data_IF_497634866064
#
_entry.id   IF_497634866064
#
_cell.length_a   1.000
_cell.length_b   1.000
_cell.length_c   1.000
_cell.angle_alpha   90.00
_cell.angle_beta   90.00
_cell.angle_gamma   90.00
#
_symmetry.space_group_name_H-M   'P 1'
#
loop_
_entity.id
_entity.type
_entity.pdbx_description
1 polymer ?
#
# COMPACT_ATOMS: atom_id res chain seq x y z
N UNK A 1 7.16 -4.80 14.73
CA UNK A 1 8.90 -5.42 14.93
C UNK A 1 8.57 -7.04 15.03
N UNK A 2 8.43 -7.62 15.70
CA UNK A 2 7.92 -9.29 16.14
C UNK A 2 7.38 -10.25 14.85
N UNK A 3 6.64 -9.39 14.03
CA UNK A 3 5.93 -10.39 13.09
C UNK A 3 6.86 -9.83 11.56
N UNK A 4 7.51 -8.75 11.81
CA UNK A 4 8.84 -8.82 10.62
C UNK A 4 9.82 -9.66 11.27
N UNK A 5 10.73 -9.78 12.39
CA UNK A 5 11.15 -10.48 12.50
C UNK A 5 11.26 -11.98 12.31
N UNK A 6 10.07 -12.78 12.59
CA UNK A 6 9.50 -14.00 12.03
C UNK A 6 9.57 -13.89 10.40
N UNK A 7 9.23 -13.18 9.58
CA UNK A 7 8.99 -12.92 8.37
C UNK A 7 10.48 -13.39 7.79
N UNK A 8 11.21 -12.40 8.43
CA UNK A 8 13.28 -12.80 8.08
C UNK A 8 13.62 -13.67 8.65
N UNK A 9 13.01 -14.29 9.39
CA UNK A 9 13.68 -15.67 9.97
C UNK A 9 13.14 -17.24 8.93
N UNK A 10 11.83 -16.85 8.61
CA UNK A 10 11.25 -17.66 7.47
C UNK A 10 12.04 -17.37 5.70
N UNK A 11 12.37 -16.48 5.82
CA UNK A 11 13.65 -15.97 4.30
C UNK A 11 14.91 -16.24 4.78
N UNK A 12 15.50 -17.11 6.23
CA UNK A 12 17.01 -17.47 6.19
C UNK A 12 17.79 -16.21 5.97
N UNK A 13 17.06 -14.86 6.88
CA UNK A 13 17.71 -13.35 6.58
C UNK A 13 18.93 -13.51 7.02
N UNK A 14 20.01 -13.05 6.98
CA UNK A 14 21.22 -13.03 7.57
C UNK A 14 21.19 -12.05 8.83
N UNK A 15 21.87 -12.13 9.80
CA UNK A 15 21.57 -10.85 11.09
C UNK A 15 21.89 -9.28 10.07
N UNK A 16 23.04 -9.12 9.72
CA UNK A 16 22.93 -7.90 8.69
C UNK A 16 21.58 -7.81 7.93
N UNK A 17 21.24 -8.59 7.27
CA UNK A 17 19.95 -8.63 6.44
C UNK A 17 18.50 -8.15 7.14
N UNK A 18 19.18 -8.67 9.05
CA UNK A 18 17.95 -8.33 9.85
C UNK A 18 17.56 -7.09 10.54
N UNK A 19 18.92 -6.55 10.89
CA UNK A 19 19.02 -5.99 11.48
C UNK A 19 18.62 -4.63 10.92
N UNK A 20 18.93 -3.99 9.72
CA UNK A 20 18.28 -2.39 9.22
C UNK A 20 16.68 -3.02 9.49
N UNK A 21 16.16 -3.67 8.71
CA UNK A 21 14.55 -3.29 8.62
C UNK A 21 13.68 -3.65 9.87
N UNK A 22 14.76 -4.17 10.91
CA UNK A 22 14.08 -4.04 12.07
C UNK A 22 13.97 -2.42 13.14
N UNK A 23 15.24 -2.36 12.55
CA UNK A 23 15.73 -0.83 12.88
C UNK A 23 14.59 0.15 12.77
N UNK A 24 14.40 -0.15 10.92
CA UNK A 24 13.50 0.96 10.35
C UNK A 24 12.30 0.68 11.36
N UNK A 25 11.77 -0.39 10.95
CA UNK A 25 10.09 -0.92 11.67
C UNK A 25 10.23 -0.61 13.29
N UNK A 26 11.13 -0.64 14.11
CA UNK A 26 11.04 0.27 15.10
C UNK A 26 11.00 1.77 15.24
N UNK A 27 12.14 2.39 14.27
CA UNK A 27 12.03 3.60 14.55
C UNK A 27 11.20 4.62 13.57
N UNK A 28 10.17 4.01 12.70
CA UNK A 28 9.96 4.64 11.70
C UNK A 28 8.76 5.72 12.53
N UNK A 29 7.56 5.43 14.08
CA UNK A 29 7.23 6.15 14.50
C UNK A 29 7.93 7.32 14.34
N UNK A 30 9.13 7.88 15.19
CA UNK A 30 9.89 8.89 14.60
C UNK A 30 9.99 10.06 13.49
N UNK A 31 10.00 9.18 12.63
CA UNK A 31 9.81 9.60 10.99
C UNK A 31 8.41 9.79 10.56
N UNK A 32 7.58 9.39 11.12
CA UNK A 32 6.48 9.67 11.12
C UNK A 32 5.28 10.50 12.40
N UNK A 33 5.86 10.58 13.31
CA UNK A 33 5.08 11.33 14.37
C UNK A 33 3.78 11.03 14.58
N UNK A 34 2.67 11.77 15.08
CA UNK A 34 1.57 11.71 15.72
C UNK A 34 1.22 10.82 15.15
N UNK A 35 1.02 10.72 13.87
CA UNK A 35 0.06 9.72 12.62
C UNK A 35 0.01 8.33 13.34
N UNK A 36 1.33 7.95 13.60
CA UNK A 36 1.15 6.49 14.15
C UNK A 36 0.10 6.61 15.58
N UNK A 37 0.40 7.54 16.28
CA UNK A 37 -0.50 7.50 17.75
C UNK A 37 -2.24 7.97 17.47
N UNK A 38 -2.44 8.16 16.85
CA UNK A 38 -3.63 8.87 16.06
C UNK A 38 -4.74 7.98 15.35
N UNK A 39 -4.02 6.78 14.60
CA UNK A 39 -4.50 6.00 13.50
C UNK A 39 -4.64 4.78 13.84
N UNK A 40 -5.35 3.87 13.31
CA UNK A 40 -6.00 2.72 13.35
C UNK A 40 -4.62 1.28 12.88
N UNK A 41 -4.08 2.46 12.06
CA UNK A 41 -3.01 1.41 10.78
C UNK A 41 -2.49 0.63 10.86
N UNK A 42 -1.44 1.50 12.49
CA UNK A 42 -1.27 0.11 12.95
C UNK A 42 -1.13 -1.38 12.77
N UNK A 43 -2.72 -1.71 13.48
CA UNK A 43 -3.28 -3.11 13.45
C UNK A 43 -3.23 -3.57 12.30
N UNK A 44 -3.70 -2.95 11.51
CA UNK A 44 -3.83 -4.08 9.81
C UNK A 44 -2.12 -3.65 8.89
N UNK A 45 -1.44 -3.06 9.56
CA UNK A 45 0.26 -3.55 9.00
C UNK A 45 0.57 -4.41 9.61
N UNK A 46 0.47 -4.43 10.92
CA UNK A 46 0.72 -6.01 11.55
C UNK A 46 0.20 -7.47 11.57
N UNK A 47 -1.13 -7.50 10.97
CA UNK A 47 -1.68 -7.97 10.05
C UNK A 47 -0.89 -8.77 8.70
N UNK A 48 -0.72 -7.65 8.25
CA UNK A 48 -0.06 -8.12 6.44
C UNK A 48 1.17 -8.42 7.00
N UNK A 49 2.19 -8.16 7.69
CA UNK A 49 3.63 -8.76 8.23
C UNK A 49 3.17 -9.73 9.07
N UNK A 50 1.98 -10.24 9.60
CA UNK A 50 1.67 -11.74 9.81
C UNK A 50 1.53 -12.58 8.44
N UNK A 51 0.68 -12.48 7.69
CA UNK A 51 0.40 -12.78 6.36
C UNK A 51 1.45 -13.63 5.59
N UNK A 52 2.74 -12.20 5.54
CA UNK A 52 3.55 -12.45 5.02
C UNK A 52 4.76 -13.99 5.67
N UNK A 53 4.59 -13.19 7.00
CA UNK A 53 5.28 -14.06 7.87
C UNK A 53 4.52 -15.78 7.99
N UNK A 54 3.03 -16.14 7.99
CA UNK A 54 3.05 -17.40 7.37
C UNK A 54 2.89 -17.93 5.97
N UNK A 55 3.01 -17.15 5.01
CA UNK A 55 3.35 -17.97 4.11
C UNK A 55 4.90 -18.08 3.75
N UNK A 56 5.97 -17.69 4.37
CA UNK A 56 7.23 -18.02 4.27
C UNK A 56 7.69 -18.99 4.49
N UNK A 57 6.95 -19.02 5.74
CA UNK A 57 7.22 -20.36 7.21
C UNK A 57 6.28 -21.64 6.38
N UNK A 58 5.60 -21.09 5.03
CA UNK A 58 4.71 -22.45 4.37
C UNK A 58 3.41 -22.70 5.15
N UNK A 59 3.46 -21.87 6.22
CA UNK A 59 1.37 -22.07 6.68
C UNK A 59 0.68 -21.75 5.75
N UNK A 60 0.73 -21.98 4.28
CA UNK A 60 -0.31 -21.32 3.55
C UNK A 60 -1.90 -21.34 4.30
N UNK A 61 -2.58 -22.18 5.07
CA UNK A 61 -3.77 -21.69 5.47
C UNK A 61 -4.06 -20.84 6.40
N UNK A 62 -3.04 -20.74 7.13
CA UNK A 62 -2.74 -19.60 8.12
C UNK A 62 -2.97 -18.38 7.42
N UNK A 63 -1.79 -18.38 6.34
CA UNK A 63 -1.70 -16.97 5.71
C UNK A 63 -2.37 -16.46 4.99
N UNK A 64 -3.98 -17.66 4.70
CA UNK A 64 -4.72 -17.14 3.75
C UNK A 64 -5.92 -16.88 5.05
N UNK A 65 -6.11 -17.61 5.65
CA UNK A 65 -6.89 -17.00 7.01
C UNK A 65 -6.53 -15.30 7.92
N UNK A 66 -5.24 -15.40 7.92
CA UNK A 66 -4.64 -14.27 8.48
C UNK A 66 -5.22 -12.84 7.55
N UNK A 67 -5.29 -13.18 6.20
CA UNK A 67 -5.45 -12.59 5.09
C UNK A 67 -6.72 -12.26 4.52
N UNK A 68 -7.29 -12.68 5.17
CA UNK A 68 -9.18 -12.70 4.98
C UNK A 68 -9.44 -11.72 6.14
N UNK A 69 -8.76 -12.14 7.26
CA UNK A 69 -8.42 -11.03 8.90
C UNK A 69 -8.14 -9.26 8.38
N UNK A 70 -6.83 -9.58 8.07
CA UNK A 70 -6.64 -8.27 7.27
C UNK A 70 -7.46 -7.50 6.30
N UNK A 71 -8.11 -8.15 5.49
CA UNK A 71 -9.53 -7.30 4.34
C UNK A 71 -9.98 -7.20 5.09
N UNK A 72 -10.70 -8.30 5.92
CA UNK A 72 -11.63 -7.29 6.89
C UNK A 72 -11.49 -5.81 8.09
N UNK A 73 -10.75 -6.09 7.95
CA UNK A 73 -9.80 -5.13 9.49
C UNK A 73 -10.18 -3.69 8.62
N UNK A 74 -8.77 -3.99 7.04
CA UNK A 74 -8.84 -2.79 6.11
C UNK A 74 -8.91 -3.71 4.55
N UNK A 75 -9.45 -2.82 3.89
CA UNK A 75 -9.68 -3.26 2.34
C UNK A 75 -8.51 -3.88 1.64
N UNK A 76 -7.04 -2.70 2.34
CA UNK A 76 -6.16 -2.98 1.11
C UNK A 76 -5.56 -4.07 1.38
N UNK A 77 -5.03 -4.88 1.96
CA UNK A 77 -4.34 -6.06 1.83
C UNK A 77 -5.22 -7.43 0.78
N UNK A 78 -6.13 -6.76 0.30
CA UNK A 78 -7.04 -7.63 -0.61
C UNK A 78 -5.88 -7.75 -1.96
N UNK A 79 -5.37 -6.60 -2.14
CA UNK A 79 -4.26 -6.71 -3.52
C UNK A 79 -3.66 -7.92 -3.45
N UNK A 80 -3.38 -8.51 -1.72
CA UNK A 80 -2.32 -9.70 -1.81
C UNK A 80 -2.77 -10.95 -2.32
N UNK A 81 -4.20 -11.27 -2.78
CA UNK A 81 -5.24 -12.20 -2.88
C UNK A 81 -4.09 -13.05 -3.93
N UNK A 82 -4.47 -12.21 -5.31
CA UNK A 82 -3.75 -12.96 -6.45
C UNK A 82 -2.31 -13.36 -6.18
N UNK A 83 -1.58 -12.67 -5.39
CA UNK A 83 -0.58 -13.19 -5.01
C UNK A 83 -0.17 -14.15 -4.34
N UNK A 84 -1.19 -14.56 -3.49
CA UNK A 84 -1.06 -15.64 -2.41
C UNK A 84 -1.46 -16.81 -3.13
N UNK A 85 -2.95 -16.21 -3.88
CA UNK A 85 -3.37 -17.64 -4.52
C UNK A 85 -2.35 -18.23 -6.00
N UNK A 86 -1.41 -17.04 -6.42
CA UNK A 86 -0.89 -17.86 -7.05
C UNK A 86 0.93 -18.46 -6.97
N UNK A 87 1.07 -18.35 -5.36
CA UNK A 87 2.26 -18.79 -4.78
C UNK A 87 2.08 -19.87 -4.31
N UNK A 88 0.60 -19.90 -3.34
CA UNK A 88 0.15 -21.15 -2.91
C UNK A 88 -0.17 -22.72 -4.73
N UNK A 89 -0.59 -21.76 -5.47
CA UNK A 89 -0.72 -22.75 -6.59
C UNK A 89 0.48 -23.14 -7.15
N UNK A 90 1.35 -22.10 -7.70
CA UNK A 90 2.61 -23.04 -7.91
C UNK A 90 3.65 -23.32 -7.46
N UNK A 91 3.39 -23.86 -6.34
CA UNK A 91 4.02 -24.81 -4.67
C UNK A 91 3.11 -25.81 -4.81
N UNK A 92 2.15 -26.06 -4.61
CA UNK A 92 1.23 -26.92 -3.88
C UNK A 92 -0.25 -27.37 -4.63
N UNK A 93 -0.36 -27.00 -6.15
CA UNK A 93 -1.40 -27.03 -6.79
C UNK A 93 -2.70 -26.20 -6.24
N UNK A 94 -3.22 -26.79 -7.60
CA UNK A 94 -4.89 -25.53 -7.83
C UNK A 94 -5.62 -25.97 -6.37
N UNK A 95 -5.77 -27.17 -5.74
CA UNK A 95 -6.32 -27.64 -5.05
C UNK A 95 -6.05 -26.99 -3.69
N UNK A 96 -5.03 -26.70 -3.21
CA UNK A 96 -4.40 -26.00 -1.77
C UNK A 96 -4.79 -24.28 -1.61
N UNK A 97 -4.43 -24.02 -3.13
CA UNK A 97 -4.88 -22.78 -3.08
C UNK A 97 -5.98 -22.64 -3.37
N UNK A 98 -7.32 -23.38 -4.02
CA UNK A 98 -8.75 -23.35 -3.68
C UNK A 98 -8.89 -22.75 -2.44
N UNK A 99 -8.54 -24.08 -1.47
CA UNK A 99 -8.90 -24.14 -0.35
C UNK A 99 -8.15 -23.05 0.51
N UNK A 100 -7.00 -22.83 0.27
CA UNK A 100 -6.85 -21.28 1.07
C UNK A 100 -7.47 -19.76 0.66
N UNK A 101 -8.23 -20.46 -0.40
CA UNK A 101 -9.15 -19.00 -0.80
C UNK A 101 -10.17 -19.53 -0.51
N UNK A 102 -10.87 -20.49 -0.13
CA UNK A 102 -11.64 -20.54 0.51
C UNK A 102 -11.95 -20.51 2.14
N UNK A 103 -11.07 -20.28 2.79
CA UNK A 103 -10.59 -20.32 4.15
C UNK A 103 -10.53 -18.37 4.52
N UNK A 104 -9.86 -18.01 2.84
CA UNK A 104 -10.09 -16.25 3.32
C UNK A 104 -11.89 -15.86 3.31
N UNK A 105 -11.99 -16.50 2.35
CA UNK A 105 -13.62 -15.94 1.83
C UNK A 105 -14.41 -16.35 3.02
N UNK A 106 -14.60 -17.72 3.67
CA UNK A 106 -15.26 -17.85 4.79
C UNK A 106 -15.20 -16.77 6.09
N UNK A 107 -13.50 -16.50 6.65
CA UNK A 107 -13.68 -15.11 7.41
C UNK A 107 -14.15 -13.70 7.07
N UNK A 108 -13.87 -13.58 5.70
CA UNK A 108 -14.82 -12.67 5.00
C UNK A 108 -16.50 -12.51 5.52
N UNK A 109 -16.82 -13.35 5.20
CA UNK A 109 -18.54 -13.89 4.81
C UNK A 109 -18.93 -14.09 6.46
N UNK A 110 -18.33 -14.76 7.03
CA UNK A 110 -18.65 -14.91 8.59
C UNK A 110 -18.58 -13.23 9.30
N UNK A 111 -17.26 -12.61 9.03
CA UNK A 111 -17.33 -10.99 9.50
C UNK A 111 -18.77 -10.37 9.08
N UNK A 112 -18.76 -10.68 7.48
CA UNK A 112 -20.27 -9.58 7.16
C UNK A 112 -21.60 -9.78 7.22
N UNK A 113 -21.35 -11.49 7.28
CA UNK A 113 -22.75 -12.09 7.65
C UNK A 113 -23.74 -11.31 8.26
N UNK A 114 -23.70 -11.16 9.56
CA UNK A 114 -24.60 -10.43 10.42
C UNK A 114 -25.16 -9.23 9.50
N UNK A 115 -23.86 -8.05 9.27
CA UNK A 115 -24.79 -7.00 8.46
C UNK A 115 -25.41 -7.80 7.46
N UNK A 116 -25.26 -8.48 6.71
CA UNK A 116 -25.51 -8.44 5.31
C UNK A 116 -27.29 -9.20 5.31
N UNK A 117 -27.12 -9.65 7.06
CA UNK A 117 -28.79 -10.12 6.96
C UNK A 117 -29.49 -8.82 7.38
N UNK A 118 -28.97 -8.35 8.37
CA UNK A 118 -29.72 -7.00 9.24
C UNK A 118 -29.98 -5.55 7.98
N UNK A 119 -29.15 -5.48 7.16
CA UNK A 119 -29.07 -4.49 6.62
C UNK A 119 -27.99 -4.41 5.44
N UNK A 120 -28.58 -4.72 4.72
CA UNK A 120 -27.58 -5.34 2.92
C UNK A 120 -27.40 -4.56 2.34
N UNK A 121 -28.87 -3.15 2.59
CA UNK A 121 -28.65 -1.89 1.96
C UNK A 121 -27.43 -1.08 2.14
N UNK A 122 -26.85 -1.42 3.81
CA UNK A 122 -26.00 -0.58 4.31
C UNK A 122 -24.69 -0.81 3.84
N UNK A 123 -24.50 -2.30 3.99
CA UNK A 123 -23.02 -2.96 2.92
C UNK A 123 -23.19 -2.32 1.74
N UNK A 124 -24.45 -2.30 0.90
CA UNK A 124 -23.86 -1.75 -0.83
C UNK A 124 -23.91 -0.48 -0.39
N UNK A 125 -24.56 0.71 0.57
CA UNK A 125 -24.01 1.57 0.40
C UNK A 125 -22.57 2.00 1.31
N UNK A 126 -22.22 1.26 2.43
CA UNK A 126 -20.53 1.67 1.98
C UNK A 126 -19.37 1.15 1.17
N UNK A 127 -19.86 0.12 0.83
CA UNK A 127 -18.97 -0.38 -0.86
C UNK A 127 -19.12 0.74 -1.49
N UNK A 128 -20.34 1.29 -2.06
CA UNK A 128 -20.89 2.58 -3.18
C UNK A 128 -19.88 3.61 -2.69
N UNK A 129 -20.23 4.18 -1.22
CA UNK A 129 -19.46 5.43 -0.96
C UNK A 129 -17.59 5.59 -1.01
N UNK A 130 -17.15 4.25 -0.71
CA UNK A 130 -15.65 4.13 -0.98
C UNK A 130 -15.26 4.35 -2.37
N UNK A 131 -16.55 3.32 -3.61
CA UNK A 131 -15.97 3.48 -5.17
C UNK A 131 -16.32 5.22 -5.47
N UNK A 132 -17.29 5.61 -5.09
CA UNK A 132 -17.77 6.71 -5.72
C UNK A 132 -16.40 8.40 -4.89
N UNK A 133 -15.67 7.53 -4.14
CA UNK A 133 -14.83 8.71 -3.71
C UNK A 133 -14.34 9.62 -5.09
N UNK A 134 -13.76 10.88 -4.91
CA UNK A 134 -13.07 11.86 -5.26
C UNK A 134 -11.75 11.10 -5.28
N UNK A 135 -11.17 12.12 -6.77
CA UNK A 135 -9.28 12.14 -5.66
C UNK A 135 -8.82 12.98 -4.58
N UNK A 136 -8.25 12.29 -3.83
CA UNK A 136 -7.99 12.77 -2.27
C UNK A 136 -6.95 13.37 -2.47
N UNK A 137 -6.77 14.41 -1.28
CA UNK A 137 -6.27 15.80 -1.59
C UNK A 137 -4.75 15.68 -1.47
N UNK A 138 -4.71 14.54 -1.15
CA UNK A 138 -2.79 14.10 -1.04
C UNK A 138 -2.62 12.73 -2.34
N UNK A 139 -3.80 12.36 -2.91
CA UNK A 139 -3.23 11.43 -3.67
C UNK A 139 -2.56 12.23 -5.28
N UNK A 140 -1.82 11.23 -6.20
CA UNK A 140 -1.18 11.67 -6.86
C UNK A 140 -1.87 12.62 -8.13
N UNK A 141 -2.66 12.09 -8.31
CA UNK A 141 -3.61 12.61 -9.23
C UNK A 141 -3.65 14.50 -8.87
N UNK A 142 -4.15 14.33 -7.33
CA UNK A 142 -4.65 15.86 -6.68
C UNK A 142 -3.04 16.57 -6.73
N UNK A 143 -2.10 16.00 -6.57
CA UNK A 143 -1.15 16.41 -6.67
C UNK A 143 -0.54 17.13 -7.90
N UNK A 144 -0.83 16.39 -8.70
CA UNK A 144 -0.44 17.37 -10.10
C UNK A 144 -1.44 18.17 -10.37
N UNK A 145 -2.94 18.18 -10.59
CA UNK A 145 -3.50 19.01 -10.38
C UNK A 145 -3.11 20.57 -9.68
N UNK A 146 -2.78 19.93 -7.91
CA UNK A 146 -2.04 21.25 -7.40
C UNK A 146 -0.54 22.08 -8.12
N UNK A 147 -0.14 20.95 -8.67
CA UNK A 147 1.25 21.93 -9.43
C UNK A 147 0.27 23.09 -10.76
N UNK A 148 -0.39 21.94 -11.36
CA UNK A 148 -1.15 22.88 -12.30
C UNK A 148 -1.88 23.65 -11.93
N UNK A 149 -2.32 23.99 -10.63
CA UNK A 149 -2.82 25.06 -10.15
C UNK A 149 -1.74 26.31 -10.14
N UNK A 150 -0.64 25.93 -9.17
CA UNK A 150 0.11 27.03 -9.37
C UNK A 150 0.96 27.38 -10.55
N UNK A 151 1.32 26.52 -11.48
CA UNK A 151 1.79 26.75 -12.47
C UNK A 151 1.22 27.66 -13.52
N UNK A 152 -0.10 27.34 -13.59
CA UNK A 152 -0.98 27.55 -14.84
C UNK A 152 -2.00 28.33 -14.47
N UNK A 153 -2.52 28.43 -13.25
CA UNK A 153 -3.75 28.79 -12.61
C UNK A 153 -4.70 28.45 -12.91
N UNK A 154 -4.79 26.92 -12.68
CA UNK A 154 -6.13 25.67 -13.24
C UNK A 154 -7.05 26.01 -11.66
N UNK A 155 -7.96 26.41 -11.94
CA UNK A 155 -9.21 26.12 -10.75
C UNK A 155 -9.30 25.23 -10.41
N UNK A 156 -9.06 24.65 -9.12
CA UNK A 156 -9.27 23.76 -8.53
C UNK A 156 -9.81 24.25 -6.80
N UNK A 157 -10.71 23.28 -6.57
CA UNK A 157 -11.01 23.44 -5.15
C UNK A 157 -11.13 22.25 -4.16
N UNK A 158 -10.65 22.63 -2.22
CA UNK A 158 -11.11 21.41 -1.79
C UNK A 158 -12.58 21.03 -1.44
N UNK A 159 -12.86 20.10 -1.44
CA UNK A 159 -13.95 19.67 -0.35
C UNK A 159 -14.16 18.89 0.18
N UNK A 160 -14.77 18.58 1.32
CA UNK A 160 -14.80 17.74 2.27
C UNK A 160 -16.17 16.90 2.09
N UNK A 161 -15.59 15.38 2.13
CA UNK A 161 -17.03 14.31 1.52
C UNK A 161 -15.80 13.33 2.15
N UNK A 162 -16.86 12.23 1.79
CA UNK A 162 -16.08 10.37 2.13
C UNK A 162 -15.24 10.88 3.27
N UNK A 163 -15.53 11.82 4.32
CA UNK A 163 -14.43 11.58 5.59
C UNK A 163 -13.06 11.80 5.41
N UNK A 164 -13.21 12.65 4.53
CA UNK A 164 -11.63 13.08 3.55
C UNK A 164 -11.77 14.46 2.74
N UNK A 165 -10.65 15.11 2.86
CA UNK A 165 -10.49 16.60 2.32
C UNK A 165 -10.26 16.06 0.50
N UNK A 166 -10.82 16.40 -0.77
CA UNK A 166 -11.00 15.89 -1.99
C UNK A 166 -10.46 17.23 -2.76
N UNK A 167 -10.01 17.07 -4.01
CA UNK A 167 -9.58 17.67 -4.74
C UNK A 167 -11.09 17.82 -5.66
N UNK A 168 -11.30 19.34 -6.16
CA UNK A 168 -12.76 19.44 -7.14
C UNK A 168 -11.84 20.53 -8.41
N UNK A 169 -12.22 20.18 -9.22
CA UNK A 169 -12.09 21.10 -10.46
C UNK A 169 -12.58 20.41 -12.00
N UNK A 170 -12.15 21.24 -12.98
CA UNK A 170 -12.77 20.85 -13.99
C UNK A 170 -11.42 19.37 -14.66
N UNK A 171 -12.14 18.46 -15.33
CA UNK A 171 -11.81 16.90 -15.76
C UNK A 171 -11.42 15.86 -14.25
N UNK A 172 -11.06 16.39 -12.89
CA UNK A 172 -11.40 15.46 -11.82
C UNK A 172 -11.74 14.33 -11.51
N UNK A 173 -12.91 13.96 -12.13
CA UNK A 173 -13.60 12.63 -11.84
C UNK A 173 -12.89 12.08 -12.99
N UNK A 174 -12.60 12.54 -14.16
CA UNK A 174 -12.03 11.98 -15.04
C UNK A 174 -10.56 11.28 -14.52
N UNK A 175 -9.85 12.42 -14.14
CA UNK A 175 -8.80 11.67 -13.72
C UNK A 175 -8.70 10.85 -12.53
N UNK A 176 -9.78 10.82 -11.84
CA UNK A 176 -10.19 9.65 -10.99
C UNK A 176 -9.99 8.41 -10.98
N UNK A 177 -11.17 8.20 -12.59
CA UNK A 177 -11.11 7.49 -13.12
C UNK A 177 -9.76 6.51 -13.56
N UNK A 178 -9.14 7.43 -14.48
CA UNK A 178 -8.16 7.32 -15.02
C UNK A 178 -6.81 6.48 -14.85
N UNK A 179 -6.48 7.28 -12.92
CA UNK A 179 -5.93 6.74 -12.10
C UNK A 179 -6.09 5.57 -11.69
N UNK A 180 -7.44 5.11 -10.90
CA UNK A 180 -7.69 4.05 -10.82
C UNK A 180 -7.59 3.20 -11.51
N UNK A 181 -8.18 2.98 -12.84
CA UNK A 181 -7.31 2.28 -14.42
C UNK A 181 -6.18 2.04 -14.17
N UNK A 182 -5.12 2.92 -14.28
CA UNK A 182 -3.65 3.04 -14.23
C UNK A 182 -3.55 1.85 -12.81
N UNK A 183 -3.59 2.46 -11.79
CA UNK A 183 -3.62 1.65 -10.75
C UNK A 183 -4.13 0.15 -10.90
N UNK A 184 -5.13 -0.18 -11.33
CA UNK A 184 -5.55 -1.84 -11.33
C UNK A 184 -4.77 -2.20 -12.50
N UNK A 185 -4.32 -1.58 -13.76
CA UNK A 185 -3.61 -1.93 -14.50
C UNK A 185 -2.14 -2.76 -14.36
N UNK A 186 -1.45 -1.85 -13.63
CA UNK A 186 -0.45 -2.02 -12.47
C UNK A 186 -0.39 -3.11 -11.69
N UNK A 187 -1.14 -2.89 -10.68
CA UNK A 187 -1.76 -4.45 -10.04
C UNK A 187 -2.06 -5.81 -10.77
N UNK A 188 -2.92 -5.52 -11.58
CA UNK A 188 -2.98 -7.11 -13.07
C UNK A 188 -1.42 -7.25 -13.49
N UNK A 189 -0.69 -6.48 -13.59
CA UNK A 189 0.64 -6.56 -14.18
C UNK A 189 1.59 -6.96 -13.20
N UNK A 190 1.41 -6.65 -12.24
CA UNK A 190 2.52 -7.37 -10.58
C UNK A 190 1.79 -9.10 -10.23
N UNK A 191 0.47 -8.65 -10.35
CA UNK A 191 -0.31 -10.21 -10.44
C UNK A 191 0.29 -11.19 -11.50
N UNK A 192 0.09 -10.96 -12.53
CA UNK A 192 0.94 -11.77 -13.58
C UNK A 192 2.73 -12.46 -13.53
N UNK A 193 3.07 -11.56 -12.35
CA UNK A 193 4.25 -12.23 -12.12
C UNK A 193 4.20 -13.54 -11.52
N UNK A 194 3.18 -14.11 -10.51
CA UNK A 194 3.43 -15.15 -10.59
C UNK A 194 4.25 -15.52 -9.47
N UNK A 195 4.57 -15.08 -8.17
CA UNK A 195 6.00 -15.63 -7.07
C UNK A 195 6.06 -16.98 -7.51
N UNK A 196 7.17 -17.62 -7.43
CA UNK A 196 7.70 -18.98 -7.16
C UNK A 196 8.17 -19.81 -5.85
N UNK A 197 9.12 -18.40 -5.48
CA UNK A 197 9.63 -18.55 -4.35
C UNK A 197 9.44 -17.34 -3.30
N UNK A 198 9.76 -17.13 -2.03
CA UNK A 198 9.28 -16.44 -0.43
C UNK A 198 9.92 -15.37 -1.36
N UNK A 199 10.83 -15.00 -1.51
CA UNK A 199 11.70 -13.62 -1.99
C UNK A 199 11.04 -12.84 -2.82
N UNK A 200 9.86 -13.87 -4.10
CA UNK A 200 9.59 -12.93 -5.04
C UNK A 200 8.42 -12.84 -4.39
N UNK A 201 7.24 -13.52 -3.50
CA UNK A 201 5.79 -13.34 -2.88
C UNK A 201 5.97 -11.45 -1.99
N UNK A 202 7.48 -12.06 -1.37
CA UNK A 202 7.19 -10.44 -0.62
C UNK A 202 7.87 -9.20 -1.32
N UNK A 203 8.32 -9.58 -2.53
CA UNK A 203 9.32 -8.61 -3.63
C UNK A 203 7.66 -7.63 -4.12
N UNK A 204 7.05 -9.24 -4.61
CA UNK A 204 5.48 -8.56 -4.87
C UNK A 204 4.73 -8.14 -4.49
N UNK A 205 4.25 -8.59 -3.31
CA UNK A 205 3.67 -8.07 -1.91
C UNK A 205 4.01 -6.42 -1.62
N UNK A 206 5.19 -5.99 -1.82
CA UNK A 206 5.73 -4.76 -1.70
C UNK A 206 5.18 -4.07 -2.95
N UNK A 207 5.48 -4.38 -3.94
CA UNK A 207 5.10 -4.00 -5.33
C UNK A 207 3.58 -3.44 -5.22
N UNK A 208 2.86 -4.63 -4.89
CA UNK A 208 1.28 -4.51 -4.81
C UNK A 208 0.49 -3.20 -3.88
N UNK A 209 1.38 -2.91 -3.01
CA UNK A 209 0.94 -2.60 -1.87
C UNK A 209 1.40 -1.08 -2.06
N UNK A 210 2.57 -0.82 -2.55
CA UNK A 210 2.92 0.35 -3.04
C UNK A 210 2.63 0.94 -4.12
N UNK A 211 1.94 0.19 -5.09
CA UNK A 211 1.32 0.23 -6.42
C UNK A 211 -0.16 0.70 -6.13
N UNK A 212 -0.93 0.23 -4.85
CA UNK A 212 -2.11 0.74 -4.75
C UNK A 212 -2.35 2.44 -4.03
N UNK A 213 -1.40 2.28 -3.25
CA UNK A 213 -0.48 3.51 -2.31
C UNK A 213 0.16 4.78 -3.71
N UNK A 214 0.50 4.10 -4.21
CA UNK A 214 1.37 5.42 -5.00
C UNK A 214 0.32 5.71 -5.95
N UNK A 215 -0.55 4.78 -6.83
CA UNK A 215 -1.03 5.38 -7.95
C UNK A 215 -2.92 5.34 -7.37
N UNK A 216 -3.06 4.91 -6.48
CA UNK A 216 -4.59 4.95 -5.77
C UNK A 216 -5.02 6.41 -6.65
N UNK A 217 -6.26 7.14 -6.58
CA UNK A 217 -7.10 8.08 -6.21
C UNK A 217 -6.97 8.45 -4.78
N UNK A 218 -7.09 7.62 -3.69
CA UNK A 218 -6.80 7.99 -2.48
C UNK A 218 -5.66 7.55 -1.92
N UNK A 219 -5.08 8.97 -1.22
CA UNK A 219 -3.83 8.44 -0.48
C UNK A 219 -4.33 9.05 1.06
N UNK A 220 -3.69 8.95 1.86
CA UNK A 220 -3.50 9.43 3.22
C UNK A 220 -2.27 9.47 3.87
N UNK A 221 -1.52 10.28 4.63
CA UNK A 221 -0.41 9.85 5.65
C UNK A 221 -0.44 8.56 5.96
N UNK A 222 -1.22 7.76 6.57
CA UNK A 222 -1.10 6.98 7.26
C UNK A 222 -0.80 5.58 6.80
N UNK A 223 -1.53 5.80 5.64
CA UNK A 223 -1.06 4.62 4.08
C UNK A 223 0.05 4.03 4.16
N UNK A 224 1.26 5.11 4.39
CA UNK A 224 3.08 4.97 4.59
C UNK A 224 2.81 4.25 5.55
N UNK A 225 1.78 4.06 6.68
CA UNK A 225 2.14 2.90 7.78
C UNK A 225 2.48 1.42 7.20
N UNK A 226 1.35 1.39 6.43
CA UNK A 226 1.34 -0.05 5.37
C UNK A 226 2.45 -0.80 4.87
N UNK A 227 3.70 0.07 4.49
CA UNK A 227 4.66 -0.10 3.68
C UNK A 227 5.77 -0.66 4.57
N UNK A 228 6.29 0.00 5.61
CA UNK A 228 6.84 -0.02 6.95
C UNK A 228 7.15 -1.37 6.88
N UNK A 229 6.37 -2.86 7.42
CA UNK A 229 6.16 -4.20 7.23
C UNK A 229 7.30 -4.89 6.11
N UNK A 230 6.61 -4.41 5.04
CA UNK A 230 7.19 -4.53 4.17
C UNK A 230 7.92 -5.13 3.09
N UNK A 231 8.24 -3.34 2.79
CA UNK A 231 8.86 -2.97 1.85
C UNK A 231 10.65 -3.36 2.49
N UNK A 232 10.84 -2.81 3.36
CA UNK A 232 12.52 -3.35 4.09
C UNK A 232 12.55 -4.64 3.99
N UNK A 233 11.70 -6.04 4.03
CA UNK A 233 12.02 -7.31 3.98
C UNK A 233 12.07 -7.12 2.51
N UNK A 234 12.34 -6.67 1.69
CA UNK A 234 12.96 -7.22 0.06
C UNK A 234 14.30 -7.49 0.14
N UNK A 235 15.04 -8.64 -0.16
CA UNK A 235 16.51 -8.48 -0.22
C UNK A 235 17.39 -7.34 -1.25
N UNK A 236 18.43 -7.31 -0.53
CA UNK A 236 19.64 -6.84 -1.79
C UNK A 236 19.16 -5.71 -2.11
N UNK A 237 19.79 -4.98 -3.00
CA UNK A 237 20.39 -3.61 -3.29
C UNK A 237 19.15 -2.95 -3.77
N UNK A 238 18.60 -4.03 -3.91
CA UNK A 238 16.52 -3.31 -3.94
C UNK A 238 15.82 -3.18 -3.26
N UNK A 239 16.23 -3.71 -2.32
CA UNK A 239 15.67 -3.59 -1.02
C UNK A 239 16.05 -2.16 -0.01
N UNK A 240 17.41 -2.53 -0.16
CA UNK A 240 17.86 -0.65 0.51
C UNK A 240 17.34 -0.05 -0.34
N UNK A 241 17.55 0.39 -1.79
CA UNK A 241 16.68 1.38 -2.53
C UNK A 241 15.48 1.60 -1.88
N UNK A 242 14.65 0.83 -2.37
CA UNK A 242 13.09 0.85 -1.76
C UNK A 242 12.94 1.38 -0.41
N UNK A 243 13.76 0.94 0.72
CA UNK A 243 13.61 1.60 2.21
C UNK A 243 14.21 2.66 2.18
N UNK A 244 15.41 3.23 1.37
CA UNK A 244 15.83 4.37 1.52
C UNK A 244 14.76 5.56 1.07
N UNK A 245 14.15 5.42 -0.45
CA UNK A 245 13.02 5.86 -0.77
C UNK A 245 11.76 6.16 0.15
N UNK A 246 11.46 4.89 0.67
CA UNK A 246 10.49 4.79 1.67
C UNK A 246 10.64 5.90 3.21
N UNK A 247 12.13 5.94 3.60
CA UNK A 247 12.13 6.71 4.52
C UNK A 247 12.02 8.17 3.74
N UNK A 248 12.48 8.30 3.25
CA UNK A 248 12.25 9.46 2.34
C UNK A 248 10.79 9.91 2.02
N UNK A 249 10.07 9.14 1.56
CA UNK A 249 8.21 9.25 1.72
C UNK A 249 7.74 9.50 2.79
N UNK A 250 8.36 9.19 4.15
CA UNK A 250 8.16 9.20 5.76
C UNK A 250 8.33 10.55 5.92
N UNK A 251 9.84 10.90 5.90
CA UNK A 251 10.19 12.35 6.33
C UNK A 251 9.59 13.47 5.61
N UNK A 252 9.64 13.27 3.88
CA UNK A 252 8.84 14.24 3.81
C UNK A 252 7.16 14.38 3.62
N UNK A 253 6.53 13.35 4.56
CA UNK A 253 4.92 13.86 5.10
C UNK A 253 5.18 14.38 6.65
N UNK A 254 5.78 13.70 7.29
CA UNK A 254 6.25 14.40 8.17
C UNK A 254 6.49 16.22 8.34
N UNK A 255 7.32 16.55 7.09
CA UNK A 255 7.74 17.86 7.02
C UNK A 255 6.19 18.72 7.06
N UNK A 256 4.89 18.14 6.54
CA UNK A 256 3.55 18.82 5.96
C UNK A 256 2.71 18.46 7.19
N UNK A 257 2.37 17.23 7.18
CA UNK A 257 1.41 16.57 8.20
C UNK A 257 2.14 16.61 9.62
N UNK A 258 1.30 17.06 10.73
CA UNK A 258 -0.02 17.27 10.76
C UNK A 258 0.17 18.83 10.88
N UNK A 259 1.21 19.56 10.87
CA UNK A 259 1.17 21.07 11.20
C UNK A 259 0.87 22.01 10.47
N UNK A 260 1.12 21.64 8.87
CA UNK A 260 0.67 22.39 7.41
C UNK A 260 -0.06 21.74 6.29
N UNK A 261 -1.02 20.81 7.29
CA UNK A 261 -2.36 20.22 6.88
C UNK A 261 -3.49 21.06 5.98
N UNK A 262 -3.70 22.01 7.38
CA UNK A 262 -4.63 23.07 6.94
C UNK A 262 -4.70 24.05 5.58
N UNK A 263 -3.05 24.66 5.99
CA UNK A 263 -2.68 25.27 5.03
C UNK A 263 -2.69 25.10 3.47
N UNK A 264 -2.54 23.22 3.57
CA UNK A 264 -2.32 22.39 2.00
C UNK A 264 -4.55 22.54 1.78
N UNK A 265 -4.89 22.35 2.91
CA UNK A 265 -6.55 22.02 2.66
C UNK A 265 -7.24 23.18 2.68
N UNK A 266 -7.35 24.04 3.12
CA UNK A 266 -7.84 25.00 2.80
C UNK A 266 -7.34 26.74 1.75
N UNK A 267 -5.65 26.47 2.15
CA UNK A 267 -5.19 27.45 0.99
C UNK A 267 -4.82 27.32 -0.13
N UNK A 268 -4.64 25.75 -0.18
CA UNK A 268 -4.23 24.89 -1.90
C UNK A 268 -2.66 25.61 -1.25
N UNK A 269 -2.12 25.97 -0.34
CA UNK A 269 -0.45 26.48 -0.12
C UNK A 269 0.27 25.97 -1.26
N UNK A 270 1.21 26.69 -1.61
CA UNK A 270 2.55 26.07 -2.50
C UNK A 270 3.68 25.10 -1.85
N UNK A 271 4.01 25.39 -0.61
CA UNK A 271 5.06 24.29 -0.02
C UNK A 271 4.21 23.26 0.36
N UNK A 272 3.46 23.11 1.18
CA UNK A 272 2.67 21.82 1.46
C UNK A 272 2.30 21.22 -0.08
N UNK A 273 1.52 21.52 -0.81
CA UNK A 273 1.45 21.60 -2.41
C UNK A 273 2.62 20.33 -2.98
N UNK A 274 4.15 21.27 -3.15
CA UNK A 274 5.23 20.68 -3.43
C UNK A 274 5.50 19.55 -2.13
N UNK A 275 5.41 19.72 -1.07
CA UNK A 275 6.03 18.37 -0.34
C UNK A 275 5.18 16.80 -0.63
N UNK A 276 4.20 17.16 -1.16
CA UNK A 276 3.15 15.66 -1.23
C UNK A 276 3.56 15.33 -2.83
N UNK A 277 3.37 16.11 -3.87
CA UNK A 277 4.03 15.56 -4.88
C UNK A 277 5.54 15.52 -4.68
N UNK A 278 6.38 15.89 -4.12
CA UNK A 278 7.38 15.22 -3.99
C UNK A 278 7.65 13.61 -3.44
N UNK A 279 6.56 13.78 -2.25
CA UNK A 279 6.25 11.84 -1.81
C UNK A 279 5.82 11.12 -2.53
N UNK A 280 4.62 12.17 -3.57
CA UNK A 280 3.86 11.04 -4.73
C UNK A 280 5.23 10.31 -5.17
N UNK A 281 5.61 11.34 -6.13
CA UNK A 281 6.91 10.80 -7.04
C UNK A 281 7.86 10.23 -6.20
N UNK A 282 8.65 9.89 -4.75
CA UNK A 282 9.46 9.05 -4.04
C UNK A 282 8.37 7.99 -4.18
N UNK A 283 7.54 7.95 -3.87
CA UNK A 283 6.38 6.71 -3.92
C UNK A 283 6.66 5.69 -5.57
N UNK A 284 6.11 6.73 -6.56
CA UNK A 284 6.59 6.03 -7.48
C UNK A 284 8.22 5.67 -7.84
N UNK A 285 8.84 6.49 -7.44
CA UNK A 285 10.13 5.86 -7.48
C UNK A 285 10.36 4.79 -6.73
N UNK A 286 9.92 4.23 -5.86
CA UNK A 286 9.84 3.52 -5.17
C UNK A 286 9.21 2.21 -5.76
N UNK A 287 7.45 2.38 -6.18
CA UNK A 287 7.73 1.36 -6.94
C UNK A 287 8.67 0.66 -8.55
N UNK A 288 9.32 1.86 -9.18
CA UNK A 288 10.05 1.66 -9.99
C UNK A 288 11.12 0.78 -10.05
N UNK A 289 11.75 0.74 -8.72
CA UNK A 289 12.81 0.22 -8.18
C UNK A 289 12.12 -1.30 -7.76
N UNK A 290 11.41 -1.22 -6.99
CA UNK A 290 10.67 -2.56 -7.06
C UNK A 290 10.19 -3.17 -7.71
N UNK A 291 9.67 -2.79 -9.09
CA UNK A 291 9.02 -3.78 -10.66
C UNK A 291 10.53 -3.89 -11.58
N UNK A 292 11.31 -2.85 -11.46
CA UNK A 292 12.34 -3.40 -12.57
C UNK A 292 13.14 -4.07 -11.87
N UNK A 293 13.66 -5.32 -13.22
CA UNK A 293 14.54 -6.24 -13.13
C UNK A 293 16.20 -5.86 -13.51
N UNK A 294 16.86 -6.47 -12.39
CA UNK A 294 18.13 -6.09 -12.31
C UNK A 294 19.02 -7.11 -13.49
N UNK A 295 18.32 -8.19 -14.00
CA UNK A 295 19.08 -8.89 -15.12
C UNK A 295 19.26 -7.99 -16.14
N UNK A 296 19.18 -6.33 -16.31
CA UNK A 296 19.07 -5.99 -17.72
C UNK A 296 20.55 -4.99 -17.04
N UNK A 297 21.08 -4.83 -15.65
CA UNK A 297 22.59 -4.29 -15.26
C UNK A 297 23.65 -5.15 -15.72
N UNK A 298 23.76 -6.54 -15.39
CA UNK A 298 24.42 -7.65 -15.42
C UNK A 298 25.03 -7.98 -17.39
N UNK A 299 23.57 -7.04 -18.45
CA UNK A 299 24.12 -7.41 -19.39
C UNK A 299 24.67 -5.79 -19.93
N UNK A 300 24.88 -4.73 -19.19
CA UNK A 300 25.42 -3.59 -19.92
C UNK A 300 26.66 -3.19 -19.48
N UNK A 301 27.67 -4.08 -18.38
CA UNK A 301 28.94 -3.87 -18.41
C UNK A 301 29.46 -4.68 -19.75
N UNK A 302 30.44 -3.17 -20.38
CA UNK A 302 31.28 -3.26 -21.78
C UNK A 302 32.22 -4.02 -20.90
#
# INVERSE_FOLDING_TARGET
>A
VLLVAVALAGLRASRARTAAPLALVAGFPLLLGSVVLTRFDLYPAALVAGVLAAFVHRRDRLGFGLLGTAVVVKLYPAVLVPLAVAYVWRRRGRREALLGLSLLAAVVVLAYLPFLVLAPDGVAHSIGHQLSRPLQLESLGSALYLAAHHLVGLNVEMRSGHGSQNLHGRGTGVAAVLFSLAALAVLVWVWLRRPGTAEELVRWSAAALVAFVALGKVLSPQFLIWLVPVVPVVAGVRGLRASVLLVGALVLTQLWFPSRYWELARELDLLPSLLVLARDLVLVALLVVLVTDSRRESARSP
#
